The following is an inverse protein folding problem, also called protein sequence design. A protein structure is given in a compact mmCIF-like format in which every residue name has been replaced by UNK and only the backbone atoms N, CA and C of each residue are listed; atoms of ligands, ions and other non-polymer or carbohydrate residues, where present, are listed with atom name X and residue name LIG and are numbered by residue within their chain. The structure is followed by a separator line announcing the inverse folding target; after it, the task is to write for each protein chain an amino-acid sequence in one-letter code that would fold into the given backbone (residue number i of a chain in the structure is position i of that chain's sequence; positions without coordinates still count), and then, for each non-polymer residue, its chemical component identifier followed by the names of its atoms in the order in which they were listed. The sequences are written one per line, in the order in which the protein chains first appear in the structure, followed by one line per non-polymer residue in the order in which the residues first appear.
data_IF_634627227966
#
_entry.id   IF_634627227966
#
_cell.length_a   1.000
_cell.length_b   1.000
_cell.length_c   1.000
_cell.angle_alpha   90.00
_cell.angle_beta   90.00
_cell.angle_gamma   90.00
#
_symmetry.space_group_name_H-M   'P 1'
#
loop_
_entity.id
_entity.type
_entity.pdbx_description
1 polymer ?
#
# COMPACT_ATOMS: atom_id res chain seq x y z
N UNK A 1 -19.16 13.54 -1.24
CA UNK A 1 -17.98 14.15 -2.01
C UNK A 1 -18.06 13.19 -3.31
N UNK A 2 -17.80 13.80 -4.12
CA UNK A 2 -17.74 12.82 -5.78
C UNK A 2 -15.70 11.98 -5.50
N UNK A 3 -16.16 10.51 -5.84
CA UNK A 3 -15.32 10.03 -5.96
C UNK A 3 -14.12 10.10 -7.21
N UNK A 4 -12.90 10.52 -7.02
CA UNK A 4 -11.37 10.82 -7.54
C UNK A 4 -10.97 9.73 -8.12
N UNK A 5 -11.41 8.35 -8.44
CA UNK A 5 -10.94 7.68 -8.57
C UNK A 5 -11.09 7.50 -10.57
N UNK A 6 -12.45 8.16 -11.30
CA UNK A 6 -12.27 8.29 -12.43
C UNK A 6 -10.81 9.46 -13.03
N UNK A 7 -11.43 10.21 -11.90
CA UNK A 7 -9.87 11.36 -12.58
C UNK A 7 -8.56 10.42 -12.69
N UNK A 8 -8.37 9.43 -11.35
CA UNK A 8 -6.68 9.11 -11.36
C UNK A 8 -6.51 8.02 -12.32
N UNK A 9 -7.83 7.26 -13.13
CA UNK A 9 -7.82 6.26 -14.05
C UNK A 9 -7.44 6.61 -14.83
N UNK A 10 -7.99 8.02 -15.26
CA UNK A 10 -7.45 8.67 -16.86
C UNK A 10 -6.31 9.73 -16.88
N UNK A 11 -5.84 9.51 -15.32
CA UNK A 11 -4.34 10.38 -15.66
C UNK A 11 -3.54 8.72 -15.91
N UNK A 12 -3.52 7.62 -14.89
CA UNK A 12 -3.31 6.86 -15.41
C UNK A 12 -3.02 6.35 -16.75
N UNK A 13 -4.17 5.97 -17.63
CA UNK A 13 -4.05 6.12 -19.35
C UNK A 13 -3.12 7.08 -19.90
N UNK A 14 -2.75 7.91 -19.43
CA UNK A 14 -2.07 8.99 -20.36
C UNK A 14 -0.79 8.80 -20.09
N UNK A 15 -0.26 7.89 -18.97
CA UNK A 15 1.22 7.56 -18.61
C UNK A 15 1.19 5.87 -19.02
N UNK A 16 0.11 5.15 -19.40
CA UNK A 16 0.14 3.95 -20.37
C UNK A 16 -0.49 2.95 -19.46
N UNK A 17 -0.37 3.34 -18.05
CA UNK A 17 -0.68 2.59 -17.43
C UNK A 17 -2.18 1.71 -16.85
N UNK A 18 -2.11 0.81 -16.93
CA UNK A 18 -3.83 -0.17 -16.80
C UNK A 18 -3.71 -1.16 -15.63
N UNK A 19 -4.30 -1.41 -14.18
CA UNK A 19 -3.98 -1.99 -13.30
C UNK A 19 -4.59 -3.16 -13.81
N UNK A 20 -6.01 -3.38 -14.14
CA UNK A 20 -5.89 -4.91 -14.80
C UNK A 20 -5.09 -5.82 -15.36
N UNK A 21 -5.43 -4.93 -16.81
CA UNK A 21 -3.80 -5.66 -17.24
C UNK A 21 -2.41 -5.62 -16.64
N UNK A 22 -1.42 -4.87 -16.01
CA UNK A 22 -0.23 -4.76 -15.06
C UNK A 22 -0.63 -6.14 -14.29
N UNK A 23 -1.55 -6.49 -13.76
CA UNK A 23 -2.01 -7.08 -12.73
C UNK A 23 -1.91 -8.66 -13.34
N UNK A 24 -2.42 -8.63 -14.67
CA UNK A 24 -3.07 -9.88 -15.26
C UNK A 24 -1.24 -10.69 -15.59
N UNK A 25 -0.81 -9.10 -16.22
CA UNK A 25 0.90 -10.04 -16.95
C UNK A 25 1.60 -10.27 -15.58
N UNK A 26 1.69 -9.74 -14.63
CA UNK A 26 2.83 -10.16 -13.38
C UNK A 26 1.74 -11.51 -13.12
N UNK A 27 0.22 -11.90 -13.28
CA UNK A 27 0.00 -13.04 -12.41
C UNK A 27 0.31 -13.90 -13.80
N UNK A 28 1.00 -13.76 -15.01
CA UNK A 28 1.82 -14.30 -15.87
C UNK A 28 2.86 -14.98 -15.45
N UNK A 29 3.81 -14.66 -14.49
CA UNK A 29 4.95 -15.02 -13.32
C UNK A 29 4.53 -14.77 -12.11
N UNK A 30 3.82 -16.18 -11.87
CA UNK A 30 3.24 -16.58 -10.41
C UNK A 30 4.48 -16.10 -8.93
N UNK A 31 5.84 -16.14 -9.19
CA UNK A 31 6.75 -16.07 -8.44
C UNK A 31 7.44 -14.82 -8.60
N UNK A 32 7.36 -13.86 -9.25
CA UNK A 32 7.22 -12.65 -9.73
C UNK A 32 5.69 -11.98 -8.50
N UNK A 33 4.76 -11.92 -9.16
CA UNK A 33 3.59 -12.49 -8.62
C UNK A 33 4.07 -12.01 -6.77
N UNK A 34 4.30 -13.30 -6.16
CA UNK A 34 4.17 -13.74 -5.10
C UNK A 34 5.52 -12.91 -4.31
N UNK A 35 6.99 -12.58 -4.95
CA UNK A 35 7.77 -12.01 -4.63
C UNK A 35 6.73 -10.43 -4.12
N UNK A 36 6.41 -9.80 -4.96
CA UNK A 36 5.68 -8.30 -4.76
C UNK A 36 4.97 -8.41 -3.77
N UNK A 37 4.16 -9.78 -3.45
CA UNK A 37 2.89 -9.55 -2.14
C UNK A 37 3.95 -9.84 -1.21
N UNK A 38 4.63 -10.79 -1.24
CA UNK A 38 5.88 -10.10 0.33
C UNK A 38 6.70 -9.32 0.38
N UNK A 39 7.18 -8.47 -0.55
CA UNK A 39 7.64 -7.17 -0.58
C UNK A 39 6.57 -6.51 0.39
N UNK A 40 5.52 -6.33 -0.24
CA UNK A 40 4.17 -5.29 -0.13
C UNK A 40 4.12 -5.90 1.65
N UNK A 41 3.84 -6.82 2.00
CA UNK A 41 3.41 -7.54 3.14
C UNK A 41 4.81 -6.75 4.34
N UNK A 42 6.36 -6.91 3.86
CA UNK A 42 6.61 -6.84 5.06
C UNK A 42 6.88 -5.21 5.36
N UNK A 43 6.25 -3.62 4.82
CA UNK A 43 5.83 -2.63 5.26
C UNK A 43 5.99 -2.51 6.32
N UNK A 44 5.19 -3.01 7.40
CA UNK A 44 5.24 -3.14 8.41
C UNK A 44 5.96 -3.69 9.18
N UNK A 45 6.51 -4.80 9.16
CA UNK A 45 7.49 -5.01 9.84
C UNK A 45 8.86 -4.71 9.72
N UNK A 46 9.00 -4.13 8.72
CA UNK A 46 10.17 -2.91 8.32
C UNK A 46 9.77 -1.88 9.32
N UNK A 47 8.72 -1.38 9.59
CA UNK A 47 8.60 0.18 10.72
C UNK A 47 8.66 -0.66 11.96
N UNK A 48 8.16 -1.93 12.28
CA UNK A 48 8.70 -2.25 13.57
C UNK A 48 9.96 -2.45 13.87
N UNK A 49 10.76 -2.89 12.88
CA UNK A 49 12.32 -3.40 12.97
C UNK A 49 12.83 -1.76 13.06
N UNK A 50 12.49 -0.63 12.58
CA UNK A 50 13.27 0.37 12.75
C UNK A 50 13.53 1.40 14.01
N UNK A 51 11.73 0.53 14.62
CA UNK A 51 11.61 1.18 16.17
C UNK A 51 12.30 0.52 16.83
N UNK A 52 12.65 -0.78 16.55
CA UNK A 52 13.27 -1.79 17.64
C UNK A 52 14.67 -1.39 17.74
N UNK A 53 15.45 -1.38 16.25
CA UNK A 53 16.82 -0.89 16.13
C UNK A 53 17.39 0.54 16.90
N UNK A 54 16.42 1.79 16.63
CA UNK A 54 16.20 2.84 17.19
C UNK A 54 16.20 2.71 18.66
N UNK A 55 15.44 2.13 19.33
CA UNK A 55 15.21 2.02 20.62
C UNK A 55 16.43 1.39 21.49
N UNK A 56 16.82 -0.17 20.79
CA UNK A 56 18.18 -0.66 21.41
C UNK A 56 19.38 0.27 21.27
N UNK A 57 19.40 0.59 20.39
CA UNK A 57 21.00 1.70 19.92
C UNK A 57 20.50 2.98 21.02
N UNK A 58 19.89 3.07 21.50
CA UNK A 58 19.68 4.62 22.37
C UNK A 58 19.17 5.90 21.32
N UNK A 59 19.09 6.01 20.10
CA UNK A 59 18.72 6.74 19.32
C UNK A 59 16.80 7.47 19.48
N UNK A 60 16.98 7.83 21.00
CA UNK A 60 15.56 8.30 21.56
C UNK A 60 15.06 9.37 20.49
N UNK A 61 16.16 10.34 20.03
CA UNK A 61 15.47 11.75 19.71
C UNK A 61 15.04 11.02 17.78
N UNK A 62 15.98 10.14 17.07
CA UNK A 62 15.25 10.16 16.05
C UNK A 62 14.14 8.73 16.08
N UNK A 63 14.04 7.90 17.18
CA UNK A 63 12.56 7.32 17.42
C UNK A 63 11.67 8.14 17.78
N UNK A 64 11.61 9.21 18.41
CA UNK A 64 10.37 10.08 18.58
C UNK A 64 10.20 10.69 17.10
N UNK A 65 11.34 11.42 16.28
CA UNK A 65 10.96 11.72 14.71
C UNK A 65 10.13 10.69 14.03
N UNK A 66 10.68 9.22 14.09
CA UNK A 66 10.04 8.24 13.40
C UNK A 66 8.63 8.50 13.77
N UNK A 67 8.35 8.17 15.04
CA UNK A 67 6.87 7.58 15.55
C UNK A 67 6.50 9.39 15.08
N UNK A 68 6.97 10.26 15.38
CA UNK A 68 6.22 11.53 15.33
C UNK A 68 5.21 11.38 13.07
N UNK A 69 6.73 11.28 12.60
CA UNK A 69 6.65 11.77 11.06
C UNK A 69 5.27 10.35 10.93
N UNK A 70 5.53 8.85 11.68
CA UNK A 70 4.64 7.99 11.01
C UNK A 70 3.19 8.86 11.86
N UNK A 71 3.15 9.09 12.79
CA UNK A 71 1.48 9.78 13.43
C UNK A 71 0.89 11.03 12.07
N UNK A 72 1.80 11.70 11.71
CA UNK A 72 1.48 13.14 11.26
C UNK A 72 1.22 12.43 9.87
N UNK A 73 2.13 11.74 9.13
CA UNK A 73 1.69 10.95 8.06
C UNK A 73 0.36 10.25 7.81
N UNK A 74 0.39 9.86 8.78
CA UNK A 74 -1.02 8.47 8.70
C UNK A 74 -2.12 9.96 8.32
N UNK A 75 -1.87 10.99 9.52
CA UNK A 75 -3.06 12.25 9.67
C UNK A 75 -3.33 12.72 8.55
N UNK A 76 -2.17 13.40 7.35
CA UNK A 76 -2.33 13.64 6.15
C UNK A 76 -2.67 12.73 5.63
N UNK A 77 -2.59 11.32 5.50
CA UNK A 77 -3.18 10.17 4.45
C UNK A 77 -4.68 10.35 4.57
N UNK A 78 -5.19 10.12 5.79
CA UNK A 78 -7.07 10.09 6.23
C UNK A 78 -7.36 10.96 6.12
N UNK A 79 -6.94 12.54 6.13
CA UNK A 79 -7.17 13.43 6.02
C UNK A 79 -7.98 13.55 4.16
N UNK A 80 -6.26 13.26 3.89
CA UNK A 80 -7.02 13.89 2.52
C UNK A 80 -8.14 12.82 1.62
N UNK A 81 -7.99 11.60 2.01
CA UNK A 81 -9.01 10.58 1.65
C UNK A 81 -10.28 10.91 2.13
N UNK A 82 -10.39 11.71 3.23
CA UNK A 82 -12.02 12.14 3.66
C UNK A 82 -12.11 13.32 2.56
N UNK A 83 -11.53 13.94 2.48
CA UNK A 83 -11.45 15.26 1.24
C UNK A 83 -11.47 14.46 -0.09
N UNK A 84 -11.20 13.67 -0.68
CA UNK A 84 -10.88 13.06 -1.55
C UNK A 84 -10.54 11.63 -1.92
N UNK A 85 -12.16 10.36 -1.36
CA UNK A 85 -12.26 9.37 -1.59
C UNK A 85 -12.11 8.81 -2.64
N UNK A 86 -11.24 7.52 -2.58
CA UNK A 86 -11.31 6.64 -3.42
C UNK A 86 -11.57 5.46 -3.04
N UNK A 87 -11.58 4.49 -3.95
CA UNK A 87 -11.76 2.72 -3.80
C UNK A 87 -10.79 1.59 -4.36
N UNK A 88 -9.85 2.28 -4.94
CA UNK A 88 -8.91 1.88 -5.73
C UNK A 88 -9.03 1.15 -6.78
N UNK A 89 -8.69 0.65 -8.09
CA UNK A 89 -8.82 0.22 -9.23
C UNK A 89 -9.41 -1.10 -9.24
N UNK A 90 -9.40 -1.57 -8.37
CA UNK A 90 -10.10 -2.93 -8.12
C UNK A 90 -11.53 -3.05 -7.59
N UNK A 91 -12.13 -1.86 -7.31
CA UNK A 91 -13.75 -1.43 -7.15
C UNK A 91 -13.76 -1.90 -7.96
N UNK A 92 -13.47 -0.97 -9.36
CA UNK A 92 -13.96 -0.55 -11.05
C UNK A 92 -13.41 -1.23 -12.20
N UNK A 93 -12.61 -2.44 -11.91
CA UNK A 93 -11.58 -3.43 -13.05
C UNK A 93 -11.81 -4.91 -12.50
N UNK A 94 -12.26 -5.58 -13.49
CA UNK A 94 -12.51 -6.90 -13.09
C UNK A 94 -11.38 -7.29 -13.35
N UNK A 95 -10.80 -8.58 -12.83
CA UNK A 95 -9.97 -9.40 -13.13
C UNK A 95 -10.23 -10.82 -13.76
N UNK A 96 -9.55 -11.76 -14.72
CA UNK A 96 -9.46 -12.79 -14.97
C UNK A 96 -9.73 -13.81 -13.27
N UNK A 97 -10.45 -14.73 -13.40
CA UNK A 97 -10.56 -15.52 -12.61
C UNK A 97 -9.39 -16.49 -12.24
N UNK A 98 -8.58 -16.76 -12.95
CA UNK A 98 -7.25 -17.44 -12.92
C UNK A 98 -6.14 -16.39 -12.26
N UNK A 99 -6.37 -15.20 -12.61
CA UNK A 99 -5.56 -14.39 -11.61
C UNK A 99 -5.65 -14.31 -10.06
N UNK A 100 -6.38 -14.44 -9.21
CA UNK A 100 -6.24 -14.90 -7.72
C UNK A 100 -5.37 -16.25 -7.31
N UNK A 101 -5.63 -17.22 -8.68
CA UNK A 101 -5.30 -18.41 -8.23
C UNK A 101 -3.90 -18.76 -8.98
N UNK A 102 -3.05 -17.60 -9.29
CA UNK A 102 -1.96 -17.85 -10.05
C UNK A 102 -0.95 -16.89 -8.66
N UNK A 103 -1.44 -15.81 -8.79
CA UNK A 103 -0.82 -15.28 -7.24
C UNK A 103 -1.69 -14.94 -5.86
N UNK A 104 -0.77 -14.52 -5.36
CA UNK A 104 -1.39 -14.15 -3.83
C UNK A 104 -1.40 -12.36 -4.21
N UNK A 105 -2.78 -11.86 -3.55
CA UNK A 105 -3.23 -10.46 -3.71
C UNK A 105 -3.30 -9.94 -2.76
N UNK A 106 -3.16 -8.77 -2.18
CA UNK A 106 -2.87 -8.26 -0.97
C UNK A 106 -4.53 -7.85 -0.28
N UNK A 107 -5.35 -7.28 -1.47
CA UNK A 107 -6.68 -6.79 -1.79
C UNK A 107 -7.11 -7.75 -3.00
N UNK A 108 -7.98 -8.68 -2.55
CA UNK A 108 -8.61 -9.41 -3.54
C UNK A 108 -10.16 -8.43 -4.82
N UNK A 109 -10.50 -9.14 -5.27
CA UNK A 109 -11.61 -8.49 -6.14
C UNK A 109 -12.67 -8.13 -5.65
N UNK A 110 -13.38 -8.97 -4.89
CA UNK A 110 -14.35 -9.05 -3.63
C UNK A 110 -14.07 -7.45 -2.59
N UNK A 111 -12.73 -7.48 -2.62
CA UNK A 111 -12.52 -6.37 -1.63
C UNK A 111 -12.82 -5.03 -2.07
N UNK A 112 -12.62 -4.53 -3.21
CA UNK A 112 -13.27 -3.01 -3.62
C UNK A 112 -15.01 -3.03 -3.95
N UNK A 113 -15.32 -4.46 -4.32
CA UNK A 113 -17.28 -4.39 -4.37
C UNK A 113 -17.73 -4.34 -2.44
N UNK A 114 -16.92 -4.63 -2.20
CA UNK A 114 -17.60 -4.42 -0.49
C UNK A 114 -17.03 -2.98 -0.19
N UNK A 115 -16.11 -2.70 -0.38
CA UNK A 115 -15.77 -0.65 -0.12
C UNK A 115 -17.08 -0.28 -0.91
N UNK A 116 -17.27 -0.50 -2.20
CA UNK A 116 -18.28 0.12 -2.92
C UNK A 116 -19.44 0.13 -2.34
N UNK A 117 -19.58 -1.22 -1.51
CA UNK A 117 -21.08 -1.26 -0.78
C UNK A 117 -21.23 -0.46 1.06
N UNK A 118 -20.32 -0.17 1.31
CA UNK A 118 -20.01 0.60 2.36
C UNK A 118 -20.18 1.56 1.90
N UNK A 119 -19.75 2.26 0.86
CA UNK A 119 -20.12 3.65 0.85
C UNK A 119 -21.93 4.03 0.42
N UNK A 120 -22.29 3.32 -0.11
CA UNK A 120 -23.73 2.96 -0.68
C UNK A 120 -24.67 3.09 0.78
N UNK A 121 -24.24 2.01 1.31
CA UNK A 121 -25.29 1.21 2.54
C UNK A 121 -24.95 1.49 3.89
N UNK A 122 -23.87 1.86 4.25
CA UNK A 122 -23.28 2.76 5.25
C UNK A 122 -23.02 1.78 5.76
N UNK A 123 -22.39 1.83 6.93
CA UNK A 123 -22.03 0.54 8.41
C UNK A 123 -22.40 0.58 9.61
N UNK A 124 -23.37 0.02 9.76
CA UNK A 124 -23.87 0.16 11.56
C UNK A 124 -22.69 -0.54 12.28
N UNK A 125 -21.61 -1.10 11.85
CA UNK A 125 -20.49 -1.32 13.28
C UNK A 125 -19.09 -1.90 11.73
N UNK A 126 -18.14 -1.13 12.47
CA UNK A 126 -16.72 -1.06 11.44
C UNK A 126 -16.20 -2.36 12.47
N UNK A 127 -15.86 -3.11 11.64
CA UNK A 127 -14.69 -4.49 12.05
C UNK A 127 -13.28 -4.02 11.24
N UNK A 128 -12.68 -4.49 11.90
CA UNK A 128 -10.95 -4.27 11.39
C UNK A 128 -10.70 -4.64 10.06
N UNK A 129 -11.35 -5.38 9.23
CA UNK A 129 -11.93 -6.28 7.91
C UNK A 129 -12.13 -5.27 7.22
N UNK A 130 -13.55 -4.33 7.26
CA UNK A 130 -13.76 -3.44 6.63
C UNK A 130 -12.91 -1.84 6.25
N UNK A 131 -11.70 -1.64 7.14
CA UNK A 131 -11.12 -0.70 7.28
C UNK A 131 -9.62 -1.18 6.50
N UNK A 132 -9.64 -2.59 6.45
CA UNK A 132 -8.26 -2.87 5.44
C UNK A 132 -8.25 -2.57 4.06
N UNK A 133 -7.44 -1.62 3.81
CA UNK A 133 -7.39 -1.37 2.05
C UNK A 133 -8.39 -0.06 1.44
N UNK A 134 -8.62 0.43 2.87
CA UNK A 134 -9.83 1.73 2.91
C UNK A 134 -8.96 3.14 1.65
N UNK A 135 -7.77 3.20 2.19
CA UNK A 135 -7.30 4.25 1.53
C UNK A 135 -6.32 3.95 0.12
N UNK A 136 -6.67 3.96 -0.95
CA UNK A 136 -6.36 3.66 -2.06
C UNK A 136 -5.53 4.80 -2.53
N UNK A 137 -5.68 5.61 -2.23
CA UNK A 137 -4.98 7.06 -2.53
C UNK A 137 -4.91 7.76 -1.92
N UNK A 138 -3.81 8.86 -1.05
CA UNK A 138 -2.44 8.51 -1.24
C UNK A 138 -1.88 7.45 -0.69
N UNK A 139 -0.96 6.34 -1.58
CA UNK A 139 -0.63 5.24 -1.09
C UNK A 139 0.67 5.47 0.27
N UNK A 140 -0.42 5.19 1.57
CA UNK A 140 0.37 4.97 2.51
C UNK A 140 1.67 3.76 2.76
N UNK A 141 0.95 2.70 1.99
CA UNK A 141 2.60 1.71 1.48
C UNK A 141 3.74 2.97 0.85
N UNK A 142 4.28 3.37 0.05
CA UNK A 142 4.67 4.33 -0.36
C UNK A 142 5.29 5.55 0.64
N UNK A 143 4.80 5.65 1.48
CA UNK A 143 5.30 6.65 2.39
C UNK A 143 5.77 6.23 3.78
N UNK A 144 5.52 4.86 3.95
CA UNK A 144 6.30 3.79 5.13
C UNK A 144 7.58 3.18 4.37
N UNK A 145 7.08 3.28 3.03
CA UNK A 145 9.22 2.79 2.57
C UNK A 145 9.74 4.07 2.63
N UNK A 146 8.88 5.35 2.02
CA UNK A 146 10.00 6.20 2.30
C UNK A 146 10.34 6.69 3.79
N UNK A 147 9.86 6.51 4.20
CA UNK A 147 10.08 6.30 5.84
C UNK A 147 10.89 5.42 6.54
N UNK A 148 11.41 4.11 6.29
CA UNK A 148 11.99 3.36 6.34
C UNK A 148 12.69 3.30 5.69
N UNK A 149 13.52 4.03 4.56
CA UNK A 149 14.53 4.34 4.14
C UNK A 149 15.40 5.55 4.67
N UNK A 150 14.58 7.05 5.00
CA UNK A 150 15.12 8.10 5.93
C UNK A 150 15.81 7.72 7.50
N UNK A 151 15.21 6.33 7.93
CA UNK A 151 15.28 6.49 9.21
C UNK A 151 16.03 5.40 9.52
N UNK A 152 16.43 4.26 8.33
CA UNK A 152 17.72 3.31 8.31
C UNK A 152 18.39 3.44 8.99
N UNK A 153 18.83 2.93 10.27
CA UNK A 153 19.99 2.74 10.96
C UNK A 153 21.67 2.90 9.64
N UNK A 154 22.14 3.63 9.57
CA UNK A 154 23.53 3.33 8.60
C UNK A 154 24.20 2.39 8.65
N UNK A 155 23.94 1.17 8.76
CA UNK A 155 24.83 -0.03 8.91
C UNK A 155 24.55 -0.39 7.89
N UNK A 156 25.62 -0.78 6.71
CA UNK A 156 25.76 -0.97 5.23
C UNK A 156 24.80 -2.16 4.49
N UNK A 157 25.20 -2.77 5.57
CA UNK A 157 24.13 -3.94 5.32
C UNK A 157 22.62 -4.12 5.51
N UNK A 158 22.47 -3.22 6.52
CA UNK A 158 20.94 -2.54 6.38
C UNK A 158 20.29 -2.07 5.87
N UNK A 159 20.99 -0.78 5.60
CA UNK A 159 20.90 -0.01 4.75
C UNK A 159 20.34 -0.82 2.76
N UNK A 160 21.29 -1.81 2.40
CA UNK A 160 21.06 -2.48 1.23
C UNK A 160 19.82 -2.75 1.06
N UNK A 161 19.67 -3.96 2.44
CA UNK A 161 18.21 -4.60 2.18
C UNK A 161 17.14 -3.67 2.27
N UNK A 162 17.29 -2.50 3.06
CA UNK A 162 15.58 -1.77 3.41
C UNK A 162 15.67 -1.02 2.28
N UNK A 163 16.58 -0.61 1.28
CA UNK A 163 16.73 0.19 0.12
C UNK A 163 16.32 -0.77 -1.02
N UNK A 164 16.89 -2.14 -1.10
CA UNK A 164 16.19 -2.45 -1.95
C UNK A 164 14.38 -3.19 -2.08
N UNK A 165 14.66 -3.51 -0.62
CA UNK A 165 13.08 -3.50 -0.64
C UNK A 165 12.09 -2.63 -0.92
N UNK A 166 12.42 -1.76 -0.43
CA UNK A 166 11.84 0.01 -0.67
C UNK A 166 11.65 0.07 -2.30
N UNK A 167 12.76 -0.23 -3.23
CA UNK A 167 12.80 0.08 -4.60
C UNK A 167 11.67 -0.93 -5.17
N UNK A 168 11.75 -1.86 -4.97
CA UNK A 168 10.38 -2.94 -5.15
C UNK A 168 9.17 -3.11 -4.25
N UNK A 169 9.07 -2.40 -3.51
CA UNK A 169 7.98 -1.38 -2.79
C UNK A 169 6.79 -0.67 -4.16
N UNK A 170 7.85 -0.10 -4.96
CA UNK A 170 7.20 0.96 -5.97
C UNK A 170 6.69 -0.27 -7.28
N UNK A 171 6.60 -1.16 -7.47
CA UNK A 171 5.95 -2.26 -8.57
C UNK A 171 4.72 -2.58 -7.43
N UNK A 172 5.38 -2.93 -6.48
CA UNK A 172 4.36 -4.17 -5.28
C UNK A 172 3.55 -3.08 -5.55
N UNK A 173 3.03 -2.14 -5.29
CA UNK A 173 2.23 -1.13 -4.41
C UNK A 173 1.17 -0.86 -6.18
N UNK A 174 2.04 -1.05 -6.93
CA UNK A 174 1.13 -0.97 -8.81
C UNK A 174 0.47 -2.57 -8.63
N UNK A 175 0.84 -3.14 -8.51
CA UNK A 175 -0.05 -4.78 -8.54
C UNK A 175 -0.96 -5.19 -7.08
N UNK A 176 -0.51 -4.92 -5.99
CA UNK A 176 -1.24 -5.32 -5.09
C UNK A 176 -2.87 -4.06 -4.40
#
# INVERSE_FOLDING_TARGET
FSLIDEMLMRIDGWIGYDWARSVTWVASYPLVGTLLFFVYATSLPQLLFIIIVLGFTGKIRQLHQFLLTGVLGALISITFWVLFPTYSPSAFQELPAWVPQAMPLALGPEYGRELVRLGHEGVRYLTPRNVEGLIGFPSFHIFMAAMSVYFVPRYRAVILVIVTLNLLMLPAVLIQ
#
